data_IF_488838499212
#
_entry.id   IF_488838499212
#
_cell.length_a   1.000
_cell.length_b   1.000
_cell.length_c   1.000
_cell.angle_alpha   90.00
_cell.angle_beta   90.00
_cell.angle_gamma   90.00
#
_symmetry.space_group_name_H-M   'P 1'
#
loop_
_entity.id
_entity.type
_entity.pdbx_description
1 polymer ?
#
# COMPACT_ATOMS: atom_id res chain seq x y z
N UNK A 1 -1.28 -1.04 -9.61
CA UNK A 1 -1.18 -2.42 -9.18
C UNK A 1 0.12 -3.09 -9.63
N UNK A 2 1.23 -3.65 -9.10
CA UNK A 2 2.24 -3.95 -9.67
C UNK A 2 1.97 -5.60 -10.83
N UNK A 3 2.98 -5.86 -11.58
CA UNK A 3 2.84 -6.83 -12.65
C UNK A 3 3.09 -8.13 -11.71
N UNK A 4 4.32 -7.83 -10.83
CA UNK A 4 4.81 -8.84 -9.99
C UNK A 4 3.97 -9.41 -9.10
N UNK A 5 3.60 -10.56 -8.63
CA UNK A 5 2.49 -11.17 -8.12
C UNK A 5 2.91 -12.01 -6.74
N UNK A 6 2.66 -11.81 -5.85
CA UNK A 6 3.31 -11.82 -4.40
C UNK A 6 3.33 -13.28 -3.97
N UNK A 7 4.53 -13.69 -3.37
CA UNK A 7 4.68 -15.30 -3.39
C UNK A 7 3.65 -15.47 -1.88
N UNK A 8 3.57 -16.84 -1.66
CA UNK A 8 3.18 -17.61 -0.28
C UNK A 8 4.24 -18.53 -0.23
N UNK A 9 5.06 -18.48 0.83
CA UNK A 9 6.28 -19.27 1.10
C UNK A 9 6.02 -19.43 2.43
N UNK A 10 6.49 -21.01 3.05
CA UNK A 10 6.39 -21.85 4.45
C UNK A 10 4.90 -21.83 4.63
N UNK A 11 3.88 -22.81 3.69
CA UNK A 11 3.00 -23.00 4.06
C UNK A 11 3.14 -23.56 5.31
N UNK A 12 2.22 -23.68 6.42
CA UNK A 12 1.90 -24.68 7.28
C UNK A 12 0.31 -25.03 7.93
N UNK A 13 0.14 -25.58 8.12
CA UNK A 13 -1.19 -25.64 8.36
C UNK A 13 -1.23 -25.88 10.07
N UNK A 14 -1.88 -25.19 10.90
CA UNK A 14 -1.52 -25.20 12.52
C UNK A 14 -3.13 -25.95 12.94
N UNK A 15 -3.86 -25.75 12.50
CA UNK A 15 -4.87 -26.77 13.31
C UNK A 15 -6.06 -26.66 11.74
N UNK A 16 -6.87 -28.24 12.03
CA UNK A 16 -7.89 -27.94 11.22
C UNK A 16 -8.87 -28.85 12.22
N UNK A 17 -10.07 -28.48 12.55
CA UNK A 17 -11.55 -28.98 13.31
C UNK A 17 -12.56 -29.25 12.57
N UNK A 18 -13.67 -29.41 12.97
CA UNK A 18 -14.68 -29.65 12.20
C UNK A 18 -15.23 -28.43 11.91
N UNK A 19 -15.02 -27.25 12.65
CA UNK A 19 -15.57 -25.96 12.64
C UNK A 19 -14.90 -24.76 11.75
N UNK A 20 -13.18 -25.09 12.13
CA UNK A 20 -12.47 -23.57 11.43
C UNK A 20 -10.66 -24.40 10.78
N UNK A 21 -10.20 -24.08 10.40
CA UNK A 21 -8.86 -24.11 9.62
C UNK A 21 -7.93 -22.51 10.16
N UNK A 22 -7.03 -23.01 10.30
CA UNK A 22 -5.65 -21.70 10.60
C UNK A 22 -4.52 -22.11 9.71
N UNK A 23 -3.99 -21.89 8.95
CA UNK A 23 -2.62 -21.66 8.30
C UNK A 23 -1.87 -20.34 8.59
N UNK A 24 -0.69 -20.97 8.61
CA UNK A 24 0.00 -20.06 8.66
C UNK A 24 0.81 -19.66 7.47
N UNK A 25 1.86 -18.79 6.75
CA UNK A 25 2.29 -18.60 5.82
C UNK A 25 3.11 -17.68 5.77
N UNK A 26 4.39 -17.37 4.97
CA UNK A 26 5.04 -16.00 4.63
C UNK A 26 4.80 -15.68 3.46
N UNK A 27 4.57 -14.45 3.72
CA UNK A 27 4.00 -13.30 2.19
C UNK A 27 5.78 -13.06 2.31
N UNK A 28 5.93 -13.12 0.91
CA UNK A 28 7.45 -12.19 0.15
C UNK A 28 6.40 -11.51 -1.50
N UNK A 29 6.64 -10.06 -0.96
CA UNK A 29 6.31 -9.35 -2.31
C UNK A 29 7.58 -8.57 -2.57
N UNK A 30 7.98 -9.00 -3.86
CA UNK A 30 9.38 -7.89 -4.36
C UNK A 30 8.64 -7.54 -5.51
N UNK A 31 8.62 -6.16 -6.21
CA UNK A 31 7.91 -5.73 -7.34
C UNK A 31 7.86 -3.79 -7.48
N UNK A 32 6.93 -3.52 -7.66
CA UNK A 32 6.86 -2.24 -8.16
C UNK A 32 5.40 -1.80 -8.18
N UNK A 33 4.44 -2.00 -7.02
CA UNK A 33 3.46 -1.12 -6.80
C UNK A 33 3.46 0.56 -7.05
N UNK A 34 2.79 1.15 -7.62
CA UNK A 34 3.41 2.58 -7.54
C UNK A 34 1.76 3.67 -7.09
N UNK A 35 1.78 3.99 -6.34
CA UNK A 35 0.33 5.31 -6.44
C UNK A 35 1.13 6.29 -6.52
N UNK A 36 -0.05 7.28 -7.30
CA UNK A 36 0.82 8.45 -7.55
C UNK A 36 -0.58 9.45 -6.83
N UNK A 37 -0.04 10.36 -6.20
CA UNK A 37 -1.05 11.34 -5.45
C UNK A 37 -0.68 13.07 -6.38
N UNK A 38 -1.84 13.67 -6.17
CA UNK A 38 -1.43 14.84 -6.41
C UNK A 38 -1.73 15.89 -5.32
N UNK A 39 -1.22 16.56 -4.74
CA UNK A 39 -1.51 17.40 -3.19
C UNK A 39 -1.33 18.96 -3.87
N UNK A 40 -1.61 20.08 -3.51
CA UNK A 40 -1.78 21.24 -2.98
C UNK A 40 -0.73 21.72 -1.60
N UNK A 41 0.12 21.98 -1.87
CA UNK A 41 0.77 23.02 -0.90
C UNK A 41 0.09 24.55 -0.63
N UNK A 42 -0.83 24.42 0.34
CA UNK A 42 -1.52 25.74 0.33
C UNK A 42 -1.10 27.24 0.69
N UNK A 43 -0.17 26.69 1.55
CA UNK A 43 0.86 27.83 2.00
C UNK A 43 1.37 28.44 0.88
N UNK A 44 1.92 27.78 -0.21
CA UNK A 44 3.00 28.06 -1.12
C UNK A 44 1.82 28.30 -2.66
N UNK A 45 1.03 28.28 -2.65
CA UNK A 45 -0.20 27.71 -3.66
C UNK A 45 0.57 26.91 -4.94
N UNK A 46 1.35 25.89 -4.51
CA UNK A 46 2.34 25.04 -5.14
C UNK A 46 1.46 23.81 -4.99
N UNK A 47 1.01 22.74 -6.32
CA UNK A 47 1.04 21.80 -6.47
C UNK A 47 2.01 20.76 -6.88
N UNK A 48 1.82 19.40 -5.84
CA UNK A 48 2.73 18.62 -5.98
C UNK A 48 2.17 16.77 -6.62
N UNK A 49 3.19 16.78 -6.70
CA UNK A 49 3.12 15.55 -7.08
C UNK A 49 3.74 14.22 -6.31
N UNK A 50 3.04 13.26 -5.43
CA UNK A 50 3.83 12.40 -4.60
C UNK A 50 3.73 11.30 -4.99
N UNK A 51 4.56 10.71 -5.76
CA UNK A 51 4.80 8.86 -6.22
C UNK A 51 5.32 8.22 -5.10
N UNK A 52 4.59 7.50 -4.26
CA UNK A 52 4.99 6.16 -3.41
C UNK A 52 5.04 4.59 -4.25
N UNK A 53 5.78 4.55 -4.10
CA UNK A 53 6.29 3.57 -4.38
C UNK A 53 6.69 2.18 -3.37
N UNK A 54 6.46 0.80 -3.59
CA UNK A 54 6.11 -0.14 -2.96
C UNK A 54 6.78 -1.05 -3.23
N UNK A 55 8.29 -1.35 -3.14
CA UNK A 55 9.45 -2.64 -3.84
C UNK A 55 9.61 -3.93 -2.70
N UNK A 56 9.01 -3.68 -1.41
CA UNK A 56 8.89 -5.12 -1.13
C UNK A 56 8.02 -4.75 0.53
N UNK A 57 7.24 -6.25 0.35
CA UNK A 57 6.43 -6.47 1.39
C UNK A 57 7.03 -7.79 2.15
N UNK A 58 7.02 -7.99 3.10
CA UNK A 58 7.22 -9.29 3.70
C UNK A 58 6.70 -9.40 5.24
N UNK A 59 6.38 -10.84 5.75
CA UNK A 59 4.89 -10.89 6.43
C UNK A 59 4.97 -12.35 6.96
N UNK A 60 4.93 -12.37 8.26
CA UNK A 60 3.35 -13.49 8.40
C UNK A 60 2.49 -13.67 8.43
N UNK A 61 1.78 -14.29 7.59
CA UNK A 61 0.48 -14.50 7.43
C UNK A 61 -0.51 -15.21 8.35
N UNK A 62 -1.67 -15.00 9.24
CA UNK A 62 -2.44 -16.41 9.56
C UNK A 62 -3.62 -15.89 8.59
N UNK A 63 -3.82 -17.16 8.46
CA UNK A 63 -5.42 -17.13 7.18
C UNK A 63 -6.38 -18.57 8.08
N UNK A 64 -7.34 -17.73 8.49
CA UNK A 64 -8.32 -18.41 9.48
C UNK A 64 -8.94 -18.61 8.20
N UNK A 65 -10.02 -19.77 8.39
CA UNK A 65 -11.59 -19.89 7.65
C UNK A 65 -12.05 -21.03 8.28
N UNK A 66 -13.45 -20.32 8.55
CA UNK A 66 -14.64 -21.85 8.95
C UNK A 66 -15.53 -21.41 7.71
N UNK A 67 -16.78 -22.23 8.37
CA UNK A 67 -18.02 -22.54 7.21
C UNK A 67 -18.27 -21.25 6.28
N UNK A 68 -17.79 -19.90 6.69
CA UNK A 68 -18.84 -19.42 6.01
C UNK A 68 -18.08 -18.50 5.83
N UNK A 69 -16.67 -17.73 6.63
CA UNK A 69 -15.65 -16.72 6.23
C UNK A 69 -14.50 -16.88 6.45
N UNK A 70 -13.92 -16.36 5.98
CA UNK A 70 -11.94 -16.17 5.41
C UNK A 70 -11.56 -15.14 6.07
N UNK A 71 -10.96 -14.79 6.61
CA UNK A 71 -9.85 -14.27 7.32
C UNK A 71 -8.69 -14.50 7.56
N UNK A 72 -8.08 -13.47 6.25
CA UNK A 72 -6.26 -13.12 6.32
C UNK A 72 -6.19 -12.23 7.23
N UNK A 73 -5.28 -12.29 8.13
CA UNK A 73 -4.18 -11.08 9.18
C UNK A 73 -2.74 -11.16 8.70
N UNK A 74 -2.34 -10.18 9.03
CA UNK A 74 -0.82 -10.69 9.59
C UNK A 74 -0.77 -10.59 11.08
N UNK A 75 0.18 -11.97 11.22
CA UNK A 75 0.71 -12.43 12.92
C UNK A 75 1.45 -11.12 13.57
N UNK A 76 2.38 -10.16 13.06
CA UNK A 76 2.78 -9.56 13.20
C UNK A 76 3.10 -7.94 12.05
N UNK A 77 3.66 -7.35 12.72
CA UNK A 77 3.67 -6.30 11.73
C UNK A 77 4.87 -6.14 10.42
N UNK A 78 4.18 -6.37 9.70
CA UNK A 78 4.81 -6.36 8.53
C UNK A 78 5.72 -5.89 7.99
N UNK A 79 7.02 -5.99 7.14
CA UNK A 79 8.32 -5.29 6.82
C UNK A 79 7.47 -4.97 5.52
N UNK A 80 7.47 -3.42 5.03
CA UNK A 80 7.24 -2.66 4.05
C UNK A 80 8.00 -1.67 4.24
N UNK A 81 8.66 -1.83 2.63
CA UNK A 81 9.35 -0.65 1.88
C UNK A 81 8.77 0.27 1.16
N UNK A 82 8.77 1.46 1.58
CA UNK A 82 8.49 3.02 0.92
C UNK A 82 9.42 3.43 0.76
N UNK A 83 9.25 3.40 -0.58
CA UNK A 83 10.02 5.07 -1.28
C UNK A 83 9.18 5.97 -2.00
N UNK A 84 9.64 7.28 -1.79
CA UNK A 84 8.55 8.09 -1.92
C UNK A 84 9.81 9.52 -2.84
N UNK A 85 8.81 9.92 -3.89
CA UNK A 85 9.32 10.60 -4.92
C UNK A 85 8.60 11.94 -4.77
N UNK A 86 9.12 13.37 -4.54
CA UNK A 86 7.85 14.26 -4.64
C UNK A 86 8.40 15.45 -6.15
N UNK A 87 7.57 16.04 -7.23
CA UNK A 87 7.92 16.83 -7.82
C UNK A 87 7.11 17.64 -7.80
N UNK A 88 7.80 18.67 -7.56
CA UNK A 88 7.02 19.90 -7.62
C UNK A 88 6.04 20.77 -8.62
N UNK A 89 5.08 21.12 -9.04
CA UNK A 89 4.15 21.27 -10.61
C UNK A 89 5.07 23.07 -10.30
N UNK A 90 4.41 23.38 -11.49
CA UNK A 90 4.67 25.02 -11.33
C UNK A 90 3.94 25.27 -10.60
N UNK A 91 4.56 26.78 -10.28
CA UNK A 91 3.43 27.83 -9.76
C UNK A 91 2.35 28.17 -10.34
N UNK A 92 1.51 28.47 -9.48
CA UNK A 92 -0.27 28.88 -10.13
C UNK A 92 0.11 30.21 -9.96
N UNK A 93 0.33 30.80 -10.73
CA UNK A 93 0.40 32.64 -9.78
C UNK A 93 -1.10 32.80 -9.94
N UNK A 94 -1.75 33.77 -8.62
CA UNK A 94 -3.10 33.82 -8.74
C UNK A 94 -3.58 34.89 -9.84
N UNK A 95 -4.23 34.69 -10.66
CA UNK A 95 -5.36 35.76 -11.42
C UNK A 95 -5.66 36.73 -10.77
N UNK A 96 -5.12 37.84 -10.26
CA UNK A 96 -5.71 38.99 -9.53
C UNK A 96 -6.39 40.11 -10.60
N UNK A 97 -7.58 39.29 -11.20
CA UNK A 97 -8.49 40.91 -11.77
C UNK A 97 -8.62 41.82 -11.34
N UNK A 98 -7.99 43.11 -11.39
CA UNK A 98 -7.89 44.14 -10.80
C UNK A 98 -8.97 44.59 -11.72
N UNK A 99 -10.23 45.03 -11.32
CA UNK A 99 -11.10 46.10 -12.04
C UNK A 99 -10.70 47.27 -11.85
N UNK A 100 -10.62 47.89 -12.67
CA UNK A 100 -10.22 49.52 -12.85
C UNK A 100 -11.66 50.45 -12.89
N UNK A 101 -11.60 50.94 -11.42
CA UNK A 101 -13.02 51.74 -10.64
C UNK A 101 -12.45 53.46 -11.73
#
# INVERSE_FOLDING_TARGET
MGEQLPQLRSVQLIMADESQSLVSATLEYEGGIKCRAEAMLTALNLQIQITVSIPLIKGSLAIRSNTTHLQVCFNEAPLIELRMRFKAGSFVSPKVCYRDH
#
